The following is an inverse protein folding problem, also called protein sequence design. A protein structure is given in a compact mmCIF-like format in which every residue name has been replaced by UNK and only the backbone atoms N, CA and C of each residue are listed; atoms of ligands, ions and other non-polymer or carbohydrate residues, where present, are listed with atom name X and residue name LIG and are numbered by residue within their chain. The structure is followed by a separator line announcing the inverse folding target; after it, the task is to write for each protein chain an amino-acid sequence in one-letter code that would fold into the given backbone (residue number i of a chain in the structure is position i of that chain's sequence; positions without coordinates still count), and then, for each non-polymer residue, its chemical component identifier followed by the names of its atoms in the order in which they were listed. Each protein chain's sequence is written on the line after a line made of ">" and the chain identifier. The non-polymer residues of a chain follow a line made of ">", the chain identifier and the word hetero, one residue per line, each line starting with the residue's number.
data_IF_992090962930
#
_entry.id   IF_992090962930
#
_cell.length_a   1.000
_cell.length_b   1.000
_cell.length_c   1.000
_cell.angle_alpha   90.00
_cell.angle_beta   90.00
_cell.angle_gamma   90.00
#
_symmetry.space_group_name_H-M   'P 1'
#
loop_
_entity.id
_entity.type
_entity.pdbx_description
1 polymer ?
#
# COMPACT_ATOMS: atom_id res chain seq x y z
N UNK A 1 -32.52 -18.41 5.23
CA UNK A 1 -30.89 -18.81 4.47
C UNK A 1 -30.16 -19.66 4.81
N UNK A 2 -29.69 -20.55 4.61
CA UNK A 2 -28.55 -21.40 5.51
C UNK A 2 -27.18 -20.48 5.74
N UNK A 3 -26.51 -20.75 6.82
CA UNK A 3 -25.20 -20.20 7.46
C UNK A 3 -24.50 -20.56 6.18
N UNK A 4 -23.77 -19.21 5.50
CA UNK A 4 -22.89 -19.79 4.36
C UNK A 4 -21.65 -19.94 5.63
N UNK A 5 -20.51 -20.88 5.12
CA UNK A 5 -19.82 -21.01 5.76
C UNK A 5 -18.66 -20.51 6.06
N UNK A 6 -18.61 -19.63 7.62
CA UNK A 6 -18.05 -18.14 8.14
C UNK A 6 -16.94 -17.86 7.39
N UNK A 7 -15.88 -18.84 7.40
CA UNK A 7 -14.71 -19.43 6.41
C UNK A 7 -14.62 -18.86 5.19
N UNK A 8 -15.88 -19.33 4.60
CA UNK A 8 -16.20 -19.05 3.12
C UNK A 8 -16.56 -17.82 2.55
N UNK A 9 -17.15 -17.23 3.72
CA UNK A 9 -17.36 -15.99 3.79
C UNK A 9 -16.45 -14.76 4.06
N UNK A 10 -15.49 -14.69 4.69
CA UNK A 10 -14.32 -14.44 5.36
C UNK A 10 -13.40 -14.37 3.92
N UNK A 11 -13.51 -15.46 3.23
CA UNK A 11 -12.58 -15.52 1.84
C UNK A 11 -13.34 -14.82 0.64
N UNK A 12 -14.58 -14.53 0.29
CA UNK A 12 -15.25 -14.36 -0.55
C UNK A 12 -15.20 -12.91 -0.35
N UNK A 13 -15.61 -11.98 0.51
CA UNK A 13 -14.55 -10.53 0.93
C UNK A 13 -13.80 -10.46 0.89
N UNK A 14 -12.34 -11.38 1.02
CA UNK A 14 -10.67 -10.73 1.16
C UNK A 14 -10.80 -11.32 -0.59
N UNK A 15 -11.52 -12.00 -1.29
CA UNK A 15 -11.18 -12.13 -2.79
C UNK A 15 -11.86 -10.86 -2.96
N UNK A 16 -13.13 -10.46 -2.94
CA UNK A 16 -13.92 -9.08 -3.55
C UNK A 16 -12.89 -8.02 -3.45
N UNK A 17 -12.25 -8.23 -2.27
CA UNK A 17 -11.38 -6.64 -2.36
C UNK A 17 -10.15 -6.73 -3.49
N UNK A 18 -9.31 -7.99 -3.48
CA UNK A 18 -8.62 -8.64 -4.15
C UNK A 18 -8.81 -8.36 -5.65
N UNK A 19 -9.33 -8.96 -6.09
CA UNK A 19 -10.26 -8.56 -7.52
C UNK A 19 -10.48 -7.38 -7.66
N UNK A 20 -10.84 -6.72 -6.85
CA UNK A 20 -11.89 -5.53 -7.37
C UNK A 20 -11.11 -4.40 -7.40
N UNK A 21 -9.53 -4.33 -6.38
CA UNK A 21 -8.07 -3.65 -5.94
C UNK A 21 -7.64 -3.82 -7.11
N UNK A 22 -7.25 -5.46 -7.48
CA UNK A 22 -6.41 -5.47 -8.53
C UNK A 22 -6.62 -5.34 -10.31
N UNK A 23 -7.80 -5.69 -10.40
CA UNK A 23 -8.58 -5.03 -11.78
C UNK A 23 -8.52 -3.68 -11.70
N UNK A 24 -8.98 -2.55 -11.07
CA UNK A 24 -8.87 -1.12 -10.84
C UNK A 24 -7.89 -0.94 -11.25
N UNK A 25 -6.58 -1.20 -10.22
CA UNK A 25 -4.85 -0.67 -10.62
C UNK A 25 -4.11 -1.21 -11.96
N UNK A 26 -4.96 -1.98 -12.36
CA UNK A 26 -4.97 -3.17 -13.77
C UNK A 26 -5.34 -1.92 -14.59
N UNK A 27 -6.20 -2.10 -14.91
CA UNK A 27 -6.67 -0.72 -16.02
C UNK A 27 -5.77 0.42 -15.63
N UNK A 28 -6.02 0.79 -14.09
CA UNK A 28 -5.07 2.40 -14.05
C UNK A 28 -3.88 2.64 -15.43
N UNK A 29 -3.17 1.29 -14.76
CA UNK A 29 -1.66 1.07 -15.37
C UNK A 29 -1.99 0.68 -16.46
N UNK A 30 -2.94 0.39 -17.48
CA UNK A 30 -3.16 -0.07 -19.04
C UNK A 30 -3.70 1.75 -19.61
N UNK A 31 -4.55 2.51 -18.87
CA UNK A 31 -4.53 3.47 -19.22
C UNK A 31 -3.61 4.54 -19.18
N UNK A 32 -2.30 4.64 -18.46
CA UNK A 32 -1.13 5.53 -18.50
C UNK A 32 -0.36 4.93 -20.23
N UNK A 33 -0.43 3.62 -19.97
CA UNK A 33 0.47 2.70 -21.13
C UNK A 33 -0.18 3.37 -22.19
N UNK A 34 -1.33 3.34 -22.44
CA UNK A 34 -2.62 3.64 -24.02
C UNK A 34 -2.20 5.08 -23.82
N UNK A 35 -2.85 5.93 -23.25
CA UNK A 35 -3.52 7.52 -23.06
C UNK A 35 -2.08 8.64 -22.82
N UNK A 36 -1.23 7.94 -22.05
CA UNK A 36 -0.15 9.08 -21.22
C UNK A 36 1.05 8.34 -21.39
N UNK A 37 1.29 7.86 -22.31
CA UNK A 37 3.02 7.85 -22.48
C UNK A 37 3.79 8.87 -22.58
N UNK A 38 5.13 8.85 -21.84
CA UNK A 38 5.68 10.29 -21.99
C UNK A 38 6.55 10.74 -23.22
N UNK A 39 5.96 12.16 -23.59
CA UNK A 39 6.38 12.92 -24.77
C UNK A 39 7.44 13.18 -24.39
N UNK A 40 7.50 14.06 -23.23
CA UNK A 40 9.05 14.68 -23.32
C UNK A 40 10.03 13.89 -22.24
N UNK A 41 11.34 14.17 -22.37
CA UNK A 41 12.17 13.45 -21.71
C UNK A 41 12.11 13.89 -19.69
N UNK A 42 11.91 14.85 -19.20
CA UNK A 42 11.38 15.46 -18.73
C UNK A 42 10.14 14.88 -17.29
N UNK A 43 9.32 14.31 -18.03
CA UNK A 43 8.02 13.54 -17.82
C UNK A 43 8.69 12.00 -17.78
N UNK A 44 9.25 11.68 -17.98
CA UNK A 44 9.88 9.97 -17.96
C UNK A 44 9.80 9.45 -16.42
N UNK A 45 10.72 10.25 -15.58
CA UNK A 45 10.41 10.09 -14.24
C UNK A 45 9.58 10.02 -13.68
N UNK A 46 8.37 11.07 -13.91
CA UNK A 46 6.89 11.19 -13.37
C UNK A 46 5.95 9.84 -13.48
N UNK A 47 6.37 9.70 -14.93
CA UNK A 47 5.07 8.79 -15.53
C UNK A 47 5.55 7.06 -14.80
N UNK A 48 6.69 7.25 -14.73
CA UNK A 48 7.76 5.88 -14.24
C UNK A 48 7.60 5.81 -12.91
N UNK A 49 7.36 6.66 -12.11
CA UNK A 49 6.80 6.38 -10.88
C UNK A 49 5.37 6.20 -10.41
N UNK A 50 4.71 7.10 -11.28
CA UNK A 50 3.00 6.54 -11.26
C UNK A 50 2.26 5.39 -11.97
N UNK A 51 3.03 4.61 -12.79
CA UNK A 51 3.42 3.28 -13.41
C UNK A 51 3.83 2.48 -12.60
N UNK A 52 4.99 2.81 -11.27
CA UNK A 52 5.76 1.88 -10.27
C UNK A 52 4.66 1.71 -9.64
N UNK A 53 4.22 2.68 -8.69
CA UNK A 53 3.11 2.65 -7.99
C UNK A 53 2.00 2.02 -8.67
N UNK A 54 1.61 2.30 -9.41
CA UNK A 54 -0.12 1.48 -10.06
C UNK A 54 0.45 -0.26 -10.50
N UNK A 55 1.80 -0.65 -10.68
CA UNK A 55 2.32 -2.03 -10.53
C UNK A 55 2.38 -1.97 -9.14
N UNK A 56 3.00 -1.35 -8.57
CA UNK A 56 3.00 -1.80 -6.92
C UNK A 56 2.17 -2.34 -6.51
N UNK A 57 0.94 -1.68 -6.62
CA UNK A 57 -0.71 -1.76 -6.21
C UNK A 57 -0.72 -2.72 -6.51
N UNK A 58 -1.28 -2.87 -8.11
CA UNK A 58 -2.19 -4.64 -8.19
C UNK A 58 -0.95 -5.48 -8.06
N UNK A 59 0.71 -5.87 -7.58
CA UNK A 59 1.43 -6.71 -7.30
C UNK A 59 0.73 -6.80 -5.69
N UNK A 60 -0.23 -6.07 -4.79
CA UNK A 60 -0.22 -6.29 -4.11
C UNK A 60 -1.31 -7.08 -3.33
N UNK A 61 -2.34 -6.33 -4.63
CA UNK A 61 -4.02 -7.14 -4.50
C UNK A 61 -3.46 -8.50 -5.02
N UNK A 62 -2.40 -8.82 -6.18
CA UNK A 62 -2.27 -9.79 -6.51
C UNK A 62 -2.13 -11.14 -5.05
N UNK A 63 -0.97 -10.53 -4.99
CA UNK A 63 -0.58 -11.23 -3.48
C UNK A 63 -1.61 -11.71 -2.38
N UNK A 64 -2.22 -10.45 -2.04
CA UNK A 64 -4.16 -10.32 -1.40
C UNK A 64 -4.68 -11.59 -1.74
N UNK A 65 -5.41 -11.87 -2.99
CA UNK A 65 -5.83 -12.82 -3.75
C UNK A 65 -4.99 -14.48 -3.60
N UNK A 66 -3.46 -14.00 -3.61
CA UNK A 66 -2.76 -15.54 -3.68
C UNK A 66 -2.56 -15.83 -2.03
N UNK A 67 -2.99 -15.31 -0.95
CA UNK A 67 -2.93 -15.64 -0.01
C UNK A 67 -4.44 -16.27 0.55
N UNK A 68 -5.51 -15.38 0.20
CA UNK A 68 -6.59 -16.09 0.22
C UNK A 68 -7.37 -17.39 -0.03
N UNK A 69 -6.38 -17.61 -1.49
CA UNK A 69 -6.88 -18.92 -2.36
C UNK A 69 -6.24 -19.62 -1.68
N UNK A 70 -4.64 -19.68 -1.00
CA UNK A 70 -4.08 -20.78 0.07
C UNK A 70 -4.76 -20.96 1.28
N UNK A 71 -5.22 -20.03 2.03
CA UNK A 71 -6.28 -20.28 3.26
C UNK A 71 -7.63 -21.13 2.65
N UNK A 72 -8.21 -21.10 1.55
CA UNK A 72 -8.72 -22.15 1.53
C UNK A 72 -9.00 -23.46 1.12
N UNK A 73 -7.37 -24.13 -0.06
CA UNK A 73 -6.85 -24.88 -0.47
C UNK A 73 -5.87 -26.13 0.45
N UNK A 74 -5.35 -25.30 1.42
CA UNK A 74 -5.01 -25.61 2.65
C UNK A 74 -5.18 -26.41 3.63
N UNK A 75 -5.20 -27.51 4.02
CA UNK A 75 -5.38 -28.41 5.48
C UNK A 75 -3.88 -27.55 6.22
N UNK A 76 -3.96 -27.19 7.23
CA UNK A 76 -2.77 -26.79 7.63
C UNK A 76 -1.58 -27.76 8.17
N UNK A 77 -0.73 -27.72 7.27
CA UNK A 77 0.30 -28.85 7.73
C UNK A 77 1.47 -28.08 9.02
N UNK A 78 1.22 -28.59 9.94
CA UNK A 78 2.02 -27.48 11.30
C UNK A 78 3.81 -27.35 11.57
N UNK A 79 4.48 -27.75 10.48
CA UNK A 79 5.27 -27.72 10.15
C UNK A 79 6.42 -27.14 8.92
N UNK A 80 5.00 -26.30 8.12
CA UNK A 80 5.56 -25.79 7.08
C UNK A 80 5.70 -24.43 7.13
N UNK A 81 7.36 -23.75 7.42
CA UNK A 81 7.28 -22.29 7.63
C UNK A 81 6.97 -21.60 6.46
N UNK A 82 5.80 -20.95 6.09
CA UNK A 82 5.32 -19.88 5.62
C UNK A 82 6.16 -19.21 5.23
N UNK A 83 6.86 -18.32 3.69
CA UNK A 83 6.89 -16.64 4.03
C UNK A 83 6.05 -16.14 4.24
N UNK A 84 6.10 -15.12 5.02
CA UNK A 84 5.39 -14.05 5.15
C UNK A 84 5.09 -12.73 4.23
N UNK A 85 4.75 -13.29 3.15
CA UNK A 85 4.49 -12.83 2.06
C UNK A 85 3.34 -11.17 2.31
N UNK A 86 2.69 -11.52 3.18
CA UNK A 86 1.74 -9.84 3.48
C UNK A 86 2.53 -9.46 3.85
N UNK A 87 3.34 -9.36 5.39
CA UNK A 87 4.27 -8.14 5.21
C UNK A 87 5.29 -7.53 4.24
N UNK A 88 5.94 -8.36 3.60
CA UNK A 88 7.05 -7.79 2.38
C UNK A 88 5.86 -7.32 1.44
N UNK A 89 5.06 -7.72 1.15
CA UNK A 89 3.78 -7.08 0.39
C UNK A 89 3.46 -5.38 0.70
N UNK A 90 3.24 -5.30 1.86
CA UNK A 90 2.73 -4.00 2.89
C UNK A 90 4.10 -3.33 2.47
N UNK A 91 5.47 -3.55 2.56
CA UNK A 91 6.61 -2.61 2.74
C UNK A 91 6.96 -2.30 1.36
N UNK A 92 6.61 -3.38 0.14
CA UNK A 92 6.83 -3.27 -1.20
C UNK A 92 5.21 -1.79 -1.91
N UNK A 93 4.23 -2.26 -0.70
CA UNK A 93 3.00 -1.45 -1.32
C UNK A 93 3.87 0.09 -0.84
N UNK A 94 3.96 0.40 0.02
CA UNK A 94 4.40 2.18 0.69
C UNK A 94 5.67 1.87 0.34
N UNK A 95 6.96 1.31 -0.35
CA UNK A 95 7.78 1.82 -1.04
C UNK A 95 7.07 2.33 -2.55
N UNK A 96 6.71 1.69 -3.31
CA UNK A 96 5.69 2.18 -4.38
C UNK A 96 5.03 2.90 -4.61
N UNK A 97 4.28 3.34 -3.27
CA UNK A 97 3.33 4.62 -3.17
C UNK A 97 4.28 5.87 -3.02
N UNK A 98 5.29 5.79 -2.45
CA UNK A 98 6.20 6.77 -1.80
C UNK A 98 6.74 7.65 -3.21
N UNK A 99 7.12 6.71 -4.69
CA UNK A 99 7.71 7.22 -5.61
C UNK A 99 6.96 8.30 -6.01
N UNK A 100 5.73 8.54 -6.54
CA UNK A 100 4.95 9.58 -7.29
C UNK A 100 5.09 10.37 -6.24
N UNK A 101 5.13 10.77 -4.92
CA UNK A 101 5.16 11.72 -3.86
C UNK A 101 6.21 12.42 -3.92
N UNK A 102 7.72 11.59 -4.25
CA UNK A 102 8.71 11.70 -3.97
C UNK A 102 9.23 12.44 -5.49
N UNK A 103 8.98 12.53 -6.38
CA UNK A 103 8.87 12.87 -8.23
C UNK A 103 8.19 13.85 -7.73
N UNK A 104 6.99 13.92 -7.64
CA UNK A 104 5.95 15.52 -8.07
C UNK A 104 6.37 16.47 -6.72
N UNK A 105 6.60 15.65 -5.75
CA UNK A 105 7.31 17.25 -4.40
C UNK A 105 8.40 17.50 -4.78
N UNK A 106 9.44 17.34 -5.64
CA UNK A 106 10.69 17.60 -5.93
C UNK A 106 10.95 17.67 -7.26
N UNK A 107 10.37 18.47 -8.33
CA UNK A 107 10.40 18.24 -9.74
C UNK A 107 12.22 18.77 -9.93
N UNK A 108 12.26 19.86 -9.29
CA UNK A 108 13.55 20.96 -9.75
C UNK A 108 14.56 20.37 -8.56
N UNK A 109 14.65 19.43 -8.13
CA UNK A 109 15.67 18.86 -6.93
C UNK A 109 16.12 17.91 -7.57
N UNK A 110 16.40 16.88 -8.65
CA UNK A 110 17.05 15.55 -9.06
C UNK A 110 17.50 15.12 -7.86
N UNK A 111 18.30 15.89 -7.72
CA UNK A 111 19.46 14.88 -6.39
C UNK A 111 18.89 14.80 -5.30
N UNK A 112 18.10 15.81 -4.65
CA UNK A 112 16.92 15.62 -3.15
C UNK A 112 16.11 14.28 -3.78
N UNK A 113 15.22 14.33 -4.92
CA UNK A 113 14.70 13.06 -5.35
C UNK A 113 15.40 11.79 -5.14
N UNK A 114 16.53 11.53 -5.70
CA UNK A 114 17.60 10.34 -5.84
C UNK A 114 18.12 10.20 -4.33
N UNK A 115 18.28 11.06 -3.38
CA UNK A 115 18.78 10.82 -1.97
C UNK A 115 17.56 10.29 -1.51
N UNK A 116 16.20 10.69 -1.69
CA UNK A 116 14.98 10.29 -0.89
C UNK A 116 14.79 8.53 -1.41
N UNK A 117 14.70 8.25 -2.76
CA UNK A 117 14.57 6.96 -3.26
C UNK A 117 15.37 6.15 -3.10
N UNK A 118 16.80 6.33 -3.19
CA UNK A 118 17.60 5.84 -2.52
C UNK A 118 17.64 5.40 -1.06
N UNK A 119 17.55 6.34 -0.28
CA UNK A 119 17.43 5.86 1.01
C UNK A 119 16.73 4.98 1.42
N UNK A 120 15.05 5.54 0.77
CA UNK A 120 14.33 5.03 1.44
C UNK A 120 13.92 3.15 0.18
N UNK A 121 14.82 3.15 -0.56
CA UNK A 121 14.85 1.59 -1.29
C UNK A 121 16.34 0.77 -0.19
N UNK A 122 17.11 1.62 0.24
CA UNK A 122 18.18 0.80 1.15
C UNK A 122 17.36 -0.03 2.42
N UNK A 123 16.14 1.21 3.02
CA UNK A 123 15.15 0.66 3.84
C UNK A 123 14.99 -0.56 3.51
N UNK A 124 13.64 -0.44 2.78
CA UNK A 124 13.21 -1.62 2.25
C UNK A 124 13.99 -2.69 1.88
N UNK A 125 15.04 -2.65 0.90
CA UNK A 125 15.65 -4.09 0.57
C UNK A 125 16.34 -4.46 1.62
N UNK A 126 17.06 -3.73 2.71
CA UNK A 126 17.85 -3.54 4.05
C UNK A 126 17.00 -4.44 4.96
N UNK A 127 15.73 -4.24 5.11
CA UNK A 127 14.83 -5.19 6.12
C UNK A 127 14.26 -6.76 5.73
N UNK A 128 14.51 -6.46 3.95
CA UNK A 128 13.19 -7.31 3.65
C UNK A 128 13.62 -9.17 4.02
N UNK A 129 15.09 -9.39 4.48
CA UNK A 129 15.47 -10.70 5.58
C UNK A 129 14.49 -10.54 6.15
N UNK A 130 14.69 -9.87 7.07
CA UNK A 130 13.76 -9.25 8.57
C UNK A 130 12.25 -9.45 8.40
N UNK A 131 11.73 -9.37 7.00
CA UNK A 131 9.92 -9.31 7.34
C UNK A 131 10.06 -11.55 6.58
N UNK A 132 11.13 -12.09 5.51
CA UNK A 132 10.55 -12.97 5.04
C UNK A 132 11.00 -14.28 5.99
N UNK A 133 11.94 -14.16 6.74
CA UNK A 133 12.31 -15.36 7.64
C UNK A 133 11.96 -14.72 8.83
N UNK A 134 10.82 -14.00 9.61
CA UNK A 134 10.93 -13.76 10.91
C UNK A 134 9.83 -14.96 11.49
N UNK A 135 10.53 -15.26 12.34
CA UNK A 135 9.76 -16.93 12.96
C UNK A 135 8.46 -16.14 13.57
N UNK A 136 7.42 -17.31 13.30
CA UNK A 136 6.04 -16.55 13.40
C UNK A 136 5.72 -16.82 15.21
N UNK A 137 6.82 -17.28 15.95
CA UNK A 137 6.66 -17.71 17.39
C UNK A 137 5.81 -16.68 18.11
N UNK A 138 5.62 -15.48 17.68
CA UNK A 138 4.70 -14.22 18.55
C UNK A 138 3.67 -13.69 17.64
N UNK A 139 2.78 -14.47 17.29
CA UNK A 139 1.52 -14.05 16.65
C UNK A 139 0.73 -12.77 17.33
N UNK A 140 1.23 -11.86 17.32
CA UNK A 140 0.22 -10.46 17.90
C UNK A 140 0.24 -9.42 16.62
N UNK A 141 -0.97 -8.82 17.13
CA UNK A 141 -0.81 -7.62 16.15
C UNK A 141 -0.09 -6.88 16.66
N UNK A 142 0.42 -6.55 17.79
CA UNK A 142 2.28 -6.03 18.00
C UNK A 142 3.45 -6.35 17.88
N UNK A 143 3.46 -7.34 16.84
CA UNK A 143 4.40 -7.84 16.50
C UNK A 143 5.40 -7.03 16.22
N UNK A 144 6.85 -7.41 16.48
CA UNK A 144 8.07 -6.59 15.85
C UNK A 144 7.97 -6.06 14.49
N UNK A 145 7.81 -6.85 13.84
CA UNK A 145 7.29 -6.39 12.21
C UNK A 145 6.34 -5.20 11.85
N UNK A 146 4.99 -5.82 13.14
CA UNK A 146 4.03 -4.83 12.45
C UNK A 146 4.78 -3.47 13.04
N UNK A 147 5.08 -3.07 13.93
CA UNK A 147 5.87 -2.11 14.23
C UNK A 147 6.63 -1.17 13.54
N UNK A 148 7.91 -2.23 13.24
CA UNK A 148 8.37 -1.80 12.21
C UNK A 148 7.67 -1.13 10.81
N UNK A 149 6.86 -2.45 10.61
CA UNK A 149 6.21 -1.62 9.15
C UNK A 149 5.50 -0.18 9.66
N UNK A 150 4.83 0.08 10.99
CA UNK A 150 4.30 1.20 10.95
C UNK A 150 5.26 2.63 10.80
N UNK A 151 6.45 2.46 11.64
CA UNK A 151 7.92 3.55 11.38
C UNK A 151 7.81 3.64 10.09
N UNK A 152 8.13 2.36 8.79
CA UNK A 152 8.53 2.30 7.51
C UNK A 152 7.53 3.54 6.98
N UNK A 153 6.13 3.52 7.16
CA UNK A 153 5.06 4.01 6.74
C UNK A 153 5.12 5.87 7.29
N UNK A 154 5.46 5.43 8.53
CA UNK A 154 6.05 7.01 9.15
C UNK A 154 6.77 7.89 8.40
N UNK A 155 7.98 7.06 8.05
CA UNK A 155 9.47 7.50 7.49
C UNK A 155 9.20 7.86 6.28
N UNK A 156 7.90 7.29 5.50
CA UNK A 156 7.38 7.44 4.14
C UNK A 156 7.19 8.83 3.97
N UNK A 157 6.60 9.41 5.29
CA UNK A 157 6.00 10.89 4.86
C UNK A 157 6.98 12.35 5.36
N UNK A 158 8.46 12.14 5.29
CA UNK A 158 9.43 12.75 5.82
C UNK A 158 9.48 13.63 4.39
N UNK A 159 9.27 13.15 3.06
CA UNK A 159 9.48 13.87 1.83
C UNK A 159 8.14 15.41 2.00
N UNK A 160 7.24 14.78 2.57
CA UNK A 160 6.23 15.30 2.65
C UNK A 160 6.27 16.14 3.99
N UNK A 161 6.91 16.09 5.07
CA UNK A 161 7.03 17.05 6.03
C UNK A 161 7.82 18.18 5.61
N UNK A 162 8.91 17.34 4.79
CA UNK A 162 9.87 18.26 4.61
C UNK A 162 9.60 19.46 3.12
N UNK A 163 8.83 19.22 2.17
CA UNK A 163 8.55 20.43 1.78
C UNK A 163 6.65 21.26 2.28
N UNK A 164 5.79 20.63 3.45
CA UNK A 164 5.33 21.39 3.84
C UNK A 164 5.85 22.22 5.33
N UNK A 165 7.00 22.20 5.35
CA UNK A 165 7.93 23.22 6.19
C UNK A 165 8.13 24.31 5.73
N UNK A 166 8.76 24.13 4.05
CA UNK A 166 8.96 25.42 3.34
C UNK A 166 7.44 25.96 2.62
N UNK A 167 7.73 27.02 2.38
CA UNK A 167 6.29 27.81 1.48
C UNK A 167 6.29 27.11 0.37
N UNK A 168 5.13 26.49 0.56
CA UNK A 168 4.69 25.65 -0.28
C UNK A 168 4.60 26.53 -1.65
N UNK A 169 5.07 26.21 -2.69
CA UNK A 169 5.00 26.84 -3.95
C UNK A 169 3.69 26.74 -4.80
N UNK A 170 3.51 25.48 -5.17
CA UNK A 170 1.96 25.12 -5.94
C UNK A 170 1.15 24.49 -5.20
N UNK A 171 0.25 24.90 -5.84
CA UNK A 171 -1.18 23.75 -6.28
C UNK A 171 -1.43 22.43 -5.92
N UNK A 172 -0.53 21.75 -7.00
CA UNK A 172 -0.49 20.27 -6.98
C UNK A 172 0.61 19.95 -6.07
N UNK A 173 1.53 20.16 -5.82
CA UNK A 173 2.44 19.76 -4.42
C UNK A 173 1.68 19.65 -3.71
N UNK A 174 0.92 20.62 -3.08
CA UNK A 174 0.42 20.33 -1.37
C UNK A 174 -0.90 19.31 -1.64
N UNK A 175 -1.48 19.34 -3.33
CA UNK A 175 -2.43 18.28 -3.24
C UNK A 175 -2.16 16.66 -3.14
N UNK A 176 -1.12 16.37 -3.71
CA UNK A 176 -0.18 15.41 -3.67
C UNK A 176 0.19 15.08 -1.99
N UNK A 177 0.85 16.20 -1.65
CA UNK A 177 1.21 16.17 -0.29
C UNK A 177 0.24 15.61 0.35
N UNK A 178 -0.91 16.10 0.64
CA UNK A 178 -2.29 16.46 1.31
C UNK A 178 -2.35 14.58 1.04
N UNK A 179 -3.01 14.30 0.25
CA UNK A 179 -3.12 13.06 -0.43
C UNK A 179 -2.38 12.08 0.06
N UNK A 180 -1.37 12.19 -0.10
CA UNK A 180 -0.41 11.25 0.50
C UNK A 180 -0.20 10.69 1.85
N UNK A 181 -0.57 12.15 2.39
CA UNK A 181 -0.67 12.16 4.22
C UNK A 181 -1.90 11.57 4.37
N UNK A 182 -3.24 11.35 4.07
CA UNK A 182 -4.46 10.66 4.37
C UNK A 182 -3.93 9.33 3.80
N UNK A 183 -3.19 8.97 2.99
CA UNK A 183 -3.19 7.97 2.48
C UNK A 183 -2.07 7.08 3.58
N UNK A 184 -0.76 7.16 4.22
CA UNK A 184 -0.26 6.96 5.50
C UNK A 184 -0.90 6.79 6.72
N UNK A 185 -1.74 7.96 6.88
CA UNK A 185 -2.65 8.23 7.96
C UNK A 185 -3.80 7.41 7.77
N UNK A 186 -4.43 7.22 6.74
CA UNK A 186 -5.19 6.34 6.84
C UNK A 186 -4.80 4.55 7.07
N UNK A 187 -4.07 4.24 6.86
CA UNK A 187 -2.76 2.91 6.86
C UNK A 187 -2.84 2.82 8.02
N UNK A 188 -2.52 3.83 9.14
CA UNK A 188 -2.31 3.61 10.56
C UNK A 188 -3.61 3.70 10.78
N UNK A 189 -5.09 4.36 10.17
CA UNK A 189 -6.03 4.23 11.10
C UNK A 189 -6.59 2.36 10.60
N UNK A 190 -6.84 2.26 9.54
CA UNK A 190 -7.19 0.50 9.14
C UNK A 190 -5.87 -0.34 10.03
N UNK A 191 -4.50 0.11 10.34
CA UNK A 191 -3.90 -0.90 10.89
C UNK A 191 -4.11 -0.78 12.41
N UNK A 192 -4.80 0.36 13.23
CA UNK A 192 -5.36 0.50 14.55
C UNK A 192 -6.51 -0.10 14.55
N UNK A 193 -7.42 -0.57 13.53
CA UNK A 193 -8.41 -1.12 13.70
C UNK A 193 -8.30 -2.60 13.70
N UNK A 194 -7.45 -2.90 12.54
CA UNK A 194 -6.69 -4.04 12.67
C UNK A 194 -6.63 -4.60 14.42
N UNK A 195 -6.03 -3.86 15.22
CA UNK A 195 -4.61 -4.08 16.09
C UNK A 195 -5.85 -4.48 17.03
N UNK A 196 -6.73 -3.98 17.33
CA UNK A 196 -7.73 -3.29 18.09
C UNK A 196 -8.90 -3.86 18.54
N UNK A 197 -9.34 -4.46 17.33
CA UNK A 197 -10.39 -5.72 16.87
C UNK A 197 -11.72 -5.55 17.45
N UNK A 198 -11.88 -3.84 17.66
CA UNK A 198 -13.36 -3.48 18.45
C UNK A 198 -14.27 -4.17 18.34
N UNK A 199 -14.72 -4.61 17.52
CA UNK A 199 -15.92 -5.53 17.47
C UNK A 199 -16.15 -6.69 17.75
N UNK A 200 -14.58 -7.73 17.51
CA UNK A 200 -14.66 -8.84 17.86
C UNK A 200 -14.19 -8.78 19.47
N UNK A 201 -13.87 -8.16 19.77
CA UNK A 201 -13.41 -7.89 21.62
C UNK A 201 -14.70 -7.15 22.21
N UNK A 202 -15.53 -6.41 21.83
CA UNK A 202 -17.11 -6.30 21.81
C UNK A 202 -17.24 -7.59 21.83
N UNK A 203 -17.42 -8.85 21.37
CA UNK A 203 -18.42 -9.97 21.53
C UNK A 203 -19.48 -9.52 20.41
N UNK A 204 -19.75 -8.73 19.78
CA UNK A 204 -20.59 -8.75 18.61
C UNK A 204 -20.71 -9.41 17.66
N UNK A 205 -19.51 -9.37 17.18
CA UNK A 205 -18.95 -11.00 16.13
C UNK A 205 -18.41 -11.56 16.70
N UNK A 206 -19.17 -12.92 17.00
CA UNK A 206 -18.49 -14.32 17.79
C UNK A 206 -17.33 -14.42 16.66
N UNK A 207 -17.44 -14.76 15.37
CA UNK A 207 -16.84 -15.59 14.55
C UNK A 207 -16.58 -15.01 13.07
N UNK A 208 -16.48 -13.60 13.14
CA UNK A 208 -16.80 -12.73 11.50
C UNK A 208 -15.47 -12.22 12.10
N UNK A 209 -14.45 -11.75 11.32
CA UNK A 209 -13.51 -10.94 11.76
C UNK A 209 -13.74 -9.71 10.66
N UNK A 210 -14.26 -8.74 10.59
CA UNK A 210 -14.37 -7.65 10.40
C UNK A 210 -13.44 -6.17 10.77
N UNK A 211 -12.42 -6.21 11.50
CA UNK A 211 -11.45 -5.52 11.59
C UNK A 211 -10.15 -5.82 10.55
N UNK A 212 -10.24 -7.20 10.11
CA UNK A 212 -9.55 -7.06 8.77
C UNK A 212 -9.35 -6.53 7.39
N UNK A 213 -11.14 -6.71 7.45
CA UNK A 213 -11.56 -6.59 6.10
C UNK A 213 -11.78 -4.98 5.98
N UNK A 214 -12.41 -4.39 7.48
CA UNK A 214 -12.28 -2.89 7.50
C UNK A 214 -10.53 -2.15 7.14
N UNK A 215 -9.70 -3.09 7.31
CA UNK A 215 -7.97 -2.41 7.28
C UNK A 215 -8.56 -2.19 5.39
N UNK A 216 -8.43 -3.45 5.03
CA UNK A 216 -8.65 -3.76 3.81
C UNK A 216 -9.11 -2.67 2.77
N UNK A 217 -10.21 -2.56 3.21
CA UNK A 217 -11.14 -1.41 2.82
C UNK A 217 -10.69 -0.03 2.95
N UNK A 218 -10.19 0.41 4.22
CA UNK A 218 -9.57 1.87 4.25
C UNK A 218 -8.66 1.68 3.51
N UNK A 219 -7.53 1.10 3.40
CA UNK A 219 -6.40 1.13 2.93
C UNK A 219 -6.88 1.07 0.99
N UNK A 220 -7.46 0.39 0.57
CA UNK A 220 -8.22 0.47 -0.82
C UNK A 220 -8.31 1.66 -1.02
N UNK A 221 -9.84 2.30 -0.35
CA UNK A 221 -10.11 3.62 -0.65
C UNK A 221 -9.19 4.73 -0.81
N UNK A 222 -7.70 4.69 0.19
CA UNK A 222 -7.05 5.74 0.68
C UNK A 222 -5.76 5.23 -0.92
N UNK A 223 -5.41 4.44 -1.29
CA UNK A 223 -4.73 3.88 -2.53
C UNK A 223 -5.71 4.78 -3.67
N UNK A 224 -7.23 4.36 -3.66
CA UNK A 224 -7.79 4.98 -5.15
C UNK A 224 -7.63 6.43 -5.07
N UNK A 225 -7.85 6.84 -3.55
CA UNK A 225 -7.80 8.56 -3.31
C UNK A 225 -6.80 8.76 -3.79
N UNK A 226 -5.26 7.96 -3.69
CA UNK A 226 -3.78 8.85 -3.87
C UNK A 226 -3.84 8.21 -5.45
N UNK A 227 -4.61 7.30 -6.00
CA UNK A 227 -4.16 7.35 -7.24
C UNK A 227 -4.46 8.01 -8.49
N UNK A 228 -5.53 8.98 -7.93
CA UNK A 228 -6.37 9.68 -8.69
C UNK A 228 -5.65 11.14 -8.77
N UNK A 229 -5.12 11.36 -7.36
CA UNK A 229 -4.19 12.58 -7.10
C UNK A 229 -2.97 12.58 -7.81
N UNK A 230 -2.45 11.41 -7.92
CA UNK A 230 -1.06 10.91 -8.52
C UNK A 230 -1.09 11.11 -9.83
N UNK A 231 -2.66 10.53 -11.10
CA UNK A 231 -2.69 10.94 -12.03
C UNK A 231 -2.76 12.47 -12.46
N UNK A 232 -4.12 12.96 -11.46
CA UNK A 232 -4.15 14.53 -11.66
C UNK A 232 -2.63 15.27 -11.62
N UNK A 233 -1.60 14.91 -10.94
CA UNK A 233 -0.30 15.80 -10.53
C UNK A 233 0.29 15.31 -12.03
N UNK A 234 0.34 13.86 -13.00
CA UNK A 234 0.92 13.91 -14.08
C UNK A 234 0.69 14.51 -15.22
N UNK A 235 -0.91 14.53 -15.05
CA UNK A 235 -1.36 15.27 -16.84
C UNK A 235 -0.90 16.47 -17.29
N UNK A 236 -0.12 18.01 -16.50
CA UNK A 236 0.43 18.76 -16.92
C UNK A 236 1.96 17.82 -18.02
N UNK A 237 2.46 16.71 -17.77
CA UNK A 237 3.44 15.71 -18.20
C UNK A 237 3.13 15.14 -18.99
N UNK A 238 1.75 14.66 -19.38
CA UNK A 238 1.17 13.70 -20.20
C UNK A 238 0.01 14.09 -21.03
N UNK A 239 1.02 13.59 -22.69
CA UNK A 239 0.24 14.80 -24.03
C UNK A 239 -0.28 12.90 -24.39
#
# INVERSE_FOLDING_TARGET
>A
MPPCDQNVCDCILGLAVGVFGFSYFLIYVFQLFIFHFPSTPDSITDTLAVIGFGVGTALWYANVIYHQMIRVFQDEDPDEKKPNTIWVGSLFLIWTAALPTIAFLFPDQPLLQLWYISSFTVIVVGNLPGYLFYEQSIEGPFSPVSLHLASVGLLALMPTIHTLAEPVSTSPQFAIASTFGQLMMGGLAGWAVYLFRPLERMGIVQNWRPSIHAMHLIWTYSLVSFSNAALEAAKPHLH
#
